data_IF_530550548439
#
_entry.id   IF_530550548439
#
_cell.length_a   1.000
_cell.length_b   1.000
_cell.length_c   1.000
_cell.angle_alpha   90.00
_cell.angle_beta   90.00
_cell.angle_gamma   90.00
#
_symmetry.space_group_name_H-M   'P 1'
#
loop_
_entity.id
_entity.type
_entity.pdbx_description
1 polymer ?
#
# COMPACT_ATOMS: atom_id res chain seq x y z
N UNK A 1 16.33 -7.64 -1.25
CA UNK A 1 15.27 -6.91 -1.71
C UNK A 1 15.22 -5.71 -2.65
N UNK A 2 15.15 -5.47 -3.22
CA UNK A 2 15.32 -4.31 -4.37
C UNK A 2 13.96 -3.54 -4.84
N UNK A 3 14.50 -1.93 -4.62
CA UNK A 3 13.43 -1.08 -4.67
C UNK A 3 13.49 0.14 -6.05
N UNK A 4 12.28 -0.01 -6.40
CA UNK A 4 12.37 1.32 -7.76
C UNK A 4 11.66 2.43 -7.23
N UNK A 5 11.58 3.91 -7.40
CA UNK A 5 10.98 5.03 -6.50
C UNK A 5 10.85 5.83 -7.68
N UNK A 6 9.09 6.06 -7.96
CA UNK A 6 8.86 7.27 -8.75
C UNK A 6 7.95 8.37 -7.62
N UNK A 7 8.35 9.27 -8.02
CA UNK A 7 7.56 10.48 -7.52
C UNK A 7 7.20 11.32 -8.17
N UNK A 8 5.55 11.61 -8.30
CA UNK A 8 4.67 12.20 -9.25
C UNK A 8 3.87 13.24 -7.96
N UNK A 9 4.29 14.38 -7.73
CA UNK A 9 3.41 15.25 -7.28
C UNK A 9 3.70 15.25 -5.76
N UNK A 10 2.13 14.72 -5.01
CA UNK A 10 2.66 14.19 -3.71
C UNK A 10 2.69 12.40 -3.35
N UNK A 11 2.28 12.17 -4.69
CA UNK A 11 2.10 11.04 -4.73
C UNK A 11 3.81 10.07 -4.84
N UNK A 12 3.85 8.81 -4.18
CA UNK A 12 5.21 7.96 -4.47
C UNK A 12 4.98 6.54 -5.17
N UNK A 13 5.05 5.95 -6.35
CA UNK A 13 5.11 4.89 -6.78
C UNK A 13 6.00 3.93 -6.32
N UNK A 14 6.38 2.74 -5.97
CA UNK A 14 7.57 1.58 -5.47
C UNK A 14 7.50 0.04 -6.17
N UNK A 15 8.03 0.28 -6.64
CA UNK A 15 8.18 -0.93 -7.39
C UNK A 15 9.20 -2.26 -6.40
N UNK A 16 8.70 -2.90 -5.50
CA UNK A 16 9.09 -3.89 -4.22
C UNK A 16 9.42 -5.79 -5.36
N UNK A 17 10.69 -5.60 -5.45
CA UNK A 17 11.50 -6.74 -5.68
C UNK A 17 11.94 -7.76 -4.98
N UNK A 18 11.70 -8.86 -4.73
CA UNK A 18 11.82 -9.63 -3.09
C UNK A 18 12.10 -10.97 -4.31
N UNK A 19 13.51 -11.54 -4.34
CA UNK A 19 13.84 -12.75 -4.72
C UNK A 19 14.51 -13.71 -3.63
N UNK A 20 14.18 -14.89 -3.51
CA UNK A 20 14.59 -15.79 -3.02
C UNK A 20 15.64 -17.28 -3.86
N UNK A 21 16.21 -17.93 -3.56
CA UNK A 21 17.26 -18.57 -4.39
C UNK A 21 15.66 -20.14 -4.39
N UNK A 22 15.37 -20.22 -5.99
CA UNK A 22 14.69 -21.48 -6.45
C UNK A 22 14.58 -22.43 -5.78
N UNK A 23 13.70 -23.78 -5.44
CA UNK A 23 13.83 -24.64 -4.74
C UNK A 23 14.46 -25.53 -5.51
N UNK A 24 13.67 -25.28 -6.88
CA UNK A 24 13.58 -26.63 -8.39
C UNK A 24 14.63 -26.00 -9.18
N UNK A 25 15.07 -24.81 -9.53
CA UNK A 25 16.27 -24.62 -10.44
C UNK A 25 17.55 -23.89 -9.74
N UNK A 26 18.37 -24.27 -9.50
CA UNK A 26 19.60 -23.64 -9.21
C UNK A 26 20.21 -22.07 -9.95
N UNK A 27 19.81 -22.11 -10.99
CA UNK A 27 20.61 -21.17 -12.16
C UNK A 27 19.12 -20.11 -11.96
N UNK A 28 18.11 -20.07 -10.94
CA UNK A 28 16.69 -18.93 -11.19
C UNK A 28 16.52 -18.54 -9.93
N UNK A 29 16.25 -17.25 -9.54
CA UNK A 29 15.73 -16.43 -8.45
C UNK A 29 14.23 -16.80 -8.41
N UNK A 30 13.34 -17.88 -7.39
CA UNK A 30 12.13 -17.31 -7.14
C UNK A 30 11.71 -15.75 -6.79
N UNK A 31 11.08 -14.89 -7.63
CA UNK A 31 11.00 -13.74 -7.88
C UNK A 31 9.73 -13.07 -7.39
N UNK A 32 9.11 -12.39 -6.60
CA UNK A 32 7.94 -11.97 -6.23
C UNK A 32 8.22 -10.34 -6.35
N UNK A 33 7.05 -9.59 -6.99
CA UNK A 33 6.97 -8.81 -7.26
C UNK A 33 5.28 -8.11 -7.35
N UNK A 34 5.73 -6.54 -6.34
CA UNK A 34 4.57 -5.73 -6.05
C UNK A 34 4.60 -4.44 -6.33
N UNK A 35 3.83 -3.49 -6.66
CA UNK A 35 3.74 -2.42 -7.31
C UNK A 35 2.75 -1.67 -6.40
N UNK A 36 3.33 -0.31 -5.69
CA UNK A 36 3.13 0.05 -4.41
C UNK A 36 2.30 1.37 -4.80
N UNK A 37 1.62 2.34 -4.56
CA UNK A 37 1.28 3.75 -4.47
C UNK A 37 1.01 4.24 -3.00
N UNK A 38 1.12 5.21 -2.62
CA UNK A 38 1.82 5.85 -1.26
C UNK A 38 1.37 7.37 -1.34
N UNK A 39 1.08 8.17 -0.32
CA UNK A 39 1.05 8.81 -0.10
C UNK A 39 2.05 9.40 1.45
N UNK A 40 3.16 10.22 0.90
CA UNK A 40 4.39 10.00 2.08
C UNK A 40 4.16 11.15 3.09
N UNK A 41 3.37 11.99 2.96
CA UNK A 41 2.94 13.03 3.82
C UNK A 41 2.16 12.69 4.87
N UNK A 42 1.50 11.38 4.80
CA UNK A 42 0.21 11.33 5.58
C UNK A 42 1.46 9.78 6.49
N UNK A 43 2.67 9.53 6.31
CA UNK A 43 3.69 8.60 6.61
C UNK A 43 3.93 8.80 8.34
N UNK A 44 3.94 10.29 8.98
CA UNK A 44 4.00 10.37 10.27
C UNK A 44 2.57 10.05 10.63
N UNK A 45 1.79 10.35 10.55
CA UNK A 45 0.07 9.84 11.02
C UNK A 45 -0.13 8.38 10.53
N UNK A 46 0.01 7.62 9.24
CA UNK A 46 0.28 5.92 9.75
C UNK A 46 0.81 5.52 10.50
N UNK A 47 2.42 6.27 10.52
CA UNK A 47 3.10 5.54 12.56
C UNK A 47 2.52 5.79 13.49
N UNK A 48 1.81 6.84 13.74
CA UNK A 48 1.19 7.36 15.12
C UNK A 48 0.06 6.56 15.05
N UNK A 49 -0.85 5.95 14.40
CA UNK A 49 -2.18 5.31 14.76
C UNK A 49 -1.74 3.94 14.39
N UNK A 50 -0.66 3.60 14.49
CA UNK A 50 0.05 1.85 14.79
C UNK A 50 0.78 2.09 15.76
N UNK A 51 1.44 2.90 16.48
CA UNK A 51 3.00 2.64 17.15
C UNK A 51 2.81 2.01 18.31
N UNK A 52 1.97 1.15 18.44
CA UNK A 52 1.71 0.84 19.82
C UNK A 52 0.23 -0.39 19.89
N UNK A 53 0.06 -0.82 18.25
CA UNK A 53 -0.90 -1.94 17.79
C UNK A 53 -0.31 -3.17 18.33
N UNK A 54 -1.42 -4.04 18.83
CA UNK A 54 -0.67 -5.41 19.05
C UNK A 54 -1.08 -6.29 17.87
N UNK A 55 -2.57 -5.32 16.53
CA UNK A 55 -2.54 -6.56 15.63
C UNK A 55 -1.61 -6.19 14.38
N UNK A 56 -1.52 -5.02 14.34
CA UNK A 56 -0.28 -4.33 12.69
C UNK A 56 1.19 -3.86 13.27
N UNK A 57 1.82 -4.26 12.77
CA UNK A 57 3.21 -3.81 13.46
C UNK A 57 3.16 -2.45 12.48
N UNK A 58 3.95 -1.38 13.37
CA UNK A 58 3.96 0.47 12.67
C UNK A 58 4.74 0.21 11.52
N UNK A 59 4.63 1.04 10.55
CA UNK A 59 5.37 1.06 9.34
C UNK A 59 6.85 2.26 9.80
N UNK A 60 7.69 1.92 11.04
CA UNK A 60 8.46 2.12 11.60
C UNK A 60 10.33 2.19 10.84
N UNK A 61 10.72 1.64 9.86
CA UNK A 61 11.92 1.25 9.33
C UNK A 61 11.68 2.80 8.20
N UNK A 62 13.44 2.95 8.41
CA UNK A 62 13.83 3.63 7.69
C UNK A 62 13.69 3.89 6.05
N UNK A 63 13.41 2.81 5.77
CA UNK A 63 13.50 1.99 4.71
C UNK A 63 11.61 1.72 4.34
N UNK A 64 10.76 1.80 5.43
CA UNK A 64 10.07 1.23 5.21
C UNK A 64 8.51 1.48 4.33
N UNK A 65 8.60 1.11 3.54
CA UNK A 65 7.86 1.38 1.85
C UNK A 65 6.73 1.43 2.36
N UNK A 66 6.31 0.92 3.87
CA UNK A 66 4.71 0.55 3.99
C UNK A 66 4.02 2.44 4.68
N UNK A 67 4.81 3.07 4.52
CA UNK A 67 4.41 4.76 4.98
C UNK A 67 3.06 5.56 4.06
N UNK A 68 2.60 5.78 4.51
CA UNK A 68 1.62 6.11 3.91
C UNK A 68 0.64 5.68 2.66
N UNK A 69 0.67 4.25 2.86
CA UNK A 69 0.63 3.45 1.64
C UNK A 69 -1.12 3.66 1.54
N UNK A 70 -1.52 3.48 0.21
CA UNK A 70 -2.54 3.24 0.37
C UNK A 70 -3.59 2.53 -1.21
N UNK A 71 -2.64 2.35 -2.05
CA UNK A 71 -2.57 1.32 -2.62
C UNK A 71 -1.69 0.43 -3.13
N UNK A 72 -1.99 -1.15 -3.92
CA UNK A 72 -1.39 -1.95 -4.37
C UNK A 72 -1.79 -2.34 -5.59
N UNK A 73 -0.96 -2.99 -6.47
CA UNK A 73 -1.28 -2.99 -7.81
C UNK A 73 -2.08 -4.80 -7.82
N UNK A 74 -2.87 -5.07 -8.81
CA UNK A 74 -3.88 -6.11 -9.17
C UNK A 74 -3.09 -6.96 -10.33
N UNK A 75 -3.59 -8.24 -9.70
CA UNK A 75 -2.22 -9.35 -10.85
C UNK A 75 -3.61 -9.46 -11.56
N UNK A 76 -3.53 -9.52 -12.59
CA UNK A 76 -3.90 -9.85 -13.94
C UNK A 76 -4.82 -11.20 -13.62
N UNK A 77 -5.98 -11.45 -13.72
CA UNK A 77 -6.76 -12.78 -14.18
C UNK A 77 -7.46 -12.66 -15.26
N UNK A 78 -7.89 -14.02 -16.08
CA UNK A 78 -8.87 -13.73 -17.34
C UNK A 78 -10.14 -13.26 -16.64
N UNK A 79 -9.94 -11.93 -17.86
CA UNK A 79 -12.02 -11.34 -17.84
C UNK A 79 -11.42 -9.83 -16.51
N UNK A 80 -10.45 -9.80 -15.73
CA UNK A 80 -9.95 -8.92 -15.40
C UNK A 80 -9.03 -8.05 -15.88
N UNK A 81 -8.65 -6.95 -15.31
CA UNK A 81 -7.56 -6.04 -16.09
C UNK A 81 -6.49 -5.75 -14.73
N UNK A 82 -5.06 -5.87 -14.96
CA UNK A 82 -4.05 -6.11 -14.22
C UNK A 82 -2.96 -6.38 -14.76
N UNK A 83 -1.69 -6.78 -13.93
CA UNK A 83 -0.26 -6.46 -14.52
C UNK A 83 0.30 -8.59 -14.49
N UNK A 84 0.58 -9.43 -15.48
CA UNK A 84 0.73 -10.20 -15.66
C UNK A 84 2.32 -10.92 -14.63
N UNK A 85 2.60 -9.94 -14.28
CA UNK A 85 3.82 -10.28 -13.04
C UNK A 85 4.27 -9.42 -11.70
N UNK A 86 2.72 -9.03 -11.54
CA UNK A 86 2.34 -8.81 -10.08
C UNK A 86 1.77 -9.99 -9.47
N UNK A 87 2.51 -10.02 -8.17
CA UNK A 87 1.81 -10.99 -6.77
C UNK A 87 1.38 -12.83 -7.58
N UNK A 88 2.97 -12.54 -8.58
CA UNK A 88 3.45 -13.79 -8.82
C UNK A 88 4.89 -14.33 -8.86
N UNK A 89 4.82 -15.83 -8.44
CA UNK A 89 6.38 -16.30 -8.44
C UNK A 89 7.12 -16.32 -10.25
N UNK A 90 7.88 -15.78 -10.09
CA UNK A 90 8.72 -15.56 -11.25
C UNK A 90 9.93 -16.09 -11.10
N UNK A 91 10.24 -17.01 -12.03
CA UNK A 91 11.47 -17.38 -11.94
C UNK A 91 12.06 -16.94 -13.10
N UNK A 92 13.78 -16.14 -12.27
CA UNK A 92 13.83 -15.39 -12.88
C UNK A 92 15.84 -15.56 -13.20
N UNK A 93 16.37 -15.68 -14.23
CA UNK A 93 18.04 -16.57 -14.17
C UNK A 93 19.03 -15.24 -12.95
N UNK A 94 19.70 -16.04 -12.30
CA UNK A 94 20.45 -15.71 -11.26
C UNK A 94 21.41 -15.09 -11.51
N UNK A 95 22.40 -15.22 -12.54
CA UNK A 95 23.71 -14.63 -12.87
C UNK A 95 23.68 -13.63 -13.63
N UNK A 96 22.51 -13.78 -14.46
CA UNK A 96 22.69 -12.76 -16.04
C UNK A 96 21.64 -12.06 -16.18
N UNK A 97 21.28 -11.34 -16.85
CA UNK A 97 20.38 -10.63 -17.66
C UNK A 97 19.25 -11.33 -18.57
N UNK A 98 18.72 -12.80 -18.55
CA UNK A 98 18.55 -13.37 -19.32
C UNK A 98 17.23 -13.37 -20.60
N UNK A 99 16.54 -14.41 -20.90
CA UNK A 99 15.55 -14.10 -21.64
C UNK A 99 14.47 -13.62 -20.76
N UNK A 100 14.25 -13.82 -19.27
CA UNK A 100 12.88 -14.25 -18.73
C UNK A 100 13.20 -12.73 -17.82
N UNK A 101 14.05 -11.83 -17.71
CA UNK A 101 14.50 -10.71 -17.49
C UNK A 101 14.14 -9.92 -18.46
N UNK A 102 14.78 -10.10 -19.19
CA UNK A 102 14.10 -9.06 -20.44
C UNK A 102 12.54 -9.29 -21.18
N UNK A 103 12.01 -10.14 -20.74
CA UNK A 103 10.75 -10.34 -21.10
C UNK A 103 9.94 -9.49 -20.02
N UNK A 104 10.13 -9.11 -18.57
CA UNK A 104 9.73 -8.79 -17.55
C UNK A 104 10.30 -7.01 -18.11
N UNK A 105 10.88 -7.22 -18.00
CA UNK A 105 11.79 -5.50 -18.36
C UNK A 105 10.93 -4.66 -19.37
N UNK A 106 11.12 -5.52 -20.42
CA UNK A 106 9.78 -4.98 -21.45
C UNK A 106 8.16 -4.89 -21.14
N UNK A 107 7.32 -5.60 -20.75
CA UNK A 107 6.58 -5.75 -19.24
C UNK A 107 6.67 -4.33 -18.97
N UNK A 108 7.29 -4.28 -17.98
CA UNK A 108 7.59 -2.71 -17.01
C UNK A 108 7.38 -1.68 -17.87
N UNK A 109 7.94 -1.51 -18.98
CA UNK A 109 8.38 -0.59 -20.16
C UNK A 109 6.73 -0.22 -20.34
N UNK A 110 6.09 -0.90 -20.49
CA UNK A 110 4.88 -0.62 -21.30
C UNK A 110 3.54 -0.15 -19.80
N UNK A 111 3.70 -1.04 -18.66
CA UNK A 111 2.50 -1.65 -17.88
C UNK A 111 2.55 -0.47 -16.62
N UNK A 112 3.86 -0.05 -16.52
CA UNK A 112 4.20 1.05 -15.59
C UNK A 112 3.73 2.38 -15.62
N UNK A 113 3.78 2.63 -16.73
CA UNK A 113 3.33 4.36 -17.15
C UNK A 113 1.90 4.14 -17.35
N UNK A 114 1.13 2.87 -17.58
CA UNK A 114 -0.30 3.01 -17.80
C UNK A 114 -0.84 3.05 -16.27
N UNK A 115 -0.13 2.40 -15.19
CA UNK A 115 -0.23 1.95 -13.61
C UNK A 115 -0.24 3.83 -13.29
N UNK A 116 0.66 4.37 -13.48
CA UNK A 116 1.55 5.10 -13.01
C UNK A 116 0.24 6.55 -13.51
N UNK A 117 -0.50 6.31 -14.58
CA UNK A 117 -1.18 7.56 -15.16
C UNK A 117 -2.48 7.63 -14.78
N UNK A 118 -3.15 6.12 -14.52
CA UNK A 118 -4.16 5.64 -13.84
C UNK A 118 -4.75 6.93 -12.63
N UNK A 119 -3.30 6.78 -11.32
CA UNK A 119 -3.26 7.59 -10.55
C UNK A 119 -2.96 9.06 -10.56
N UNK A 120 -1.98 9.60 -10.74
CA UNK A 120 -1.19 10.60 -11.23
C UNK A 120 -2.00 11.72 -11.68
N UNK A 121 -3.26 11.30 -12.63
CA UNK A 121 -3.70 12.21 -13.29
C UNK A 121 -5.45 12.37 -12.60
N UNK A 122 -5.60 11.09 -11.58
CA UNK A 122 -6.91 11.68 -10.97
C UNK A 122 -7.26 12.72 -10.59
N UNK A 123 -8.08 13.72 -10.84
CA UNK A 123 -8.80 14.51 -9.98
C UNK A 123 -9.45 14.21 -8.96
N UNK A 124 -10.34 12.99 -8.48
CA UNK A 124 -10.07 12.21 -7.16
C UNK A 124 -9.95 11.09 -7.48
N UNK A 125 -8.74 10.89 -6.26
CA UNK A 125 -8.13 9.61 -5.49
C UNK A 125 -8.99 8.86 -5.49
N UNK A 126 -9.97 9.40 -4.35
CA UNK A 126 -10.94 8.19 -3.55
C UNK A 126 -11.15 7.80 -4.72
N UNK A 127 -11.87 7.84 -5.85
CA UNK A 127 -13.13 7.51 -6.25
C UNK A 127 -12.41 6.84 -7.40
N UNK A 128 -10.77 7.05 -7.97
CA UNK A 128 -10.52 6.66 -9.07
C UNK A 128 -9.98 5.36 -8.65
N UNK A 129 -9.93 4.92 -7.32
CA UNK A 129 -9.59 3.77 -6.75
C UNK A 129 -10.54 2.80 -6.67
N UNK A 130 -11.95 2.90 -6.85
CA UNK A 130 -12.98 2.27 -6.66
C UNK A 130 -13.15 1.91 -8.60
N UNK A 131 -12.61 2.42 -9.19
CA UNK A 131 -12.80 2.43 -10.56
C UNK A 131 -11.81 1.59 -11.28
N UNK A 132 -10.57 1.81 -10.66
CA UNK A 132 -9.09 1.35 -10.82
C UNK A 132 -9.09 -0.02 -11.22
N UNK A 133 -8.92 -0.22 -12.80
CA UNK A 133 -8.28 -1.41 -13.27
C UNK A 133 -7.31 -2.19 -12.71
N UNK A 134 -6.12 -1.22 -12.08
CA UNK A 134 -4.66 -1.75 -11.77
C UNK A 134 -4.17 -1.62 -10.55
N UNK A 135 -5.25 -1.30 -9.57
CA UNK A 135 -5.24 -0.89 -8.26
C UNK A 135 -6.46 -1.12 -7.03
N UNK A 136 -6.07 -2.00 -6.22
CA UNK A 136 -6.51 -2.30 -4.88
C UNK A 136 -5.80 -1.43 -3.90
N UNK A 137 -7.08 -1.15 -2.98
CA UNK A 137 -7.04 -0.36 -1.88
C UNK A 137 -5.79 -1.59 -0.99
N UNK A 138 -4.87 -0.85 -0.61
CA UNK A 138 -3.39 -2.21 0.65
C UNK A 138 -4.10 -2.36 1.60
N UNK A 139 -4.77 -1.14 2.15
CA UNK A 139 -5.63 -1.15 3.67
C UNK A 139 -6.87 -0.39 3.05
N UNK A 140 -7.70 -1.06 3.61
CA UNK A 140 -9.42 -0.49 3.42
C UNK A 140 -9.20 0.83 4.62
N UNK A 141 -9.28 0.67 5.86
CA UNK A 141 -9.17 1.65 7.00
C UNK A 141 -7.98 2.47 6.40
N UNK A 142 -7.10 2.54 6.53
CA UNK A 142 -5.86 3.60 6.19
C UNK A 142 -5.64 3.66 4.89
N UNK A 143 -5.87 3.28 3.88
CA UNK A 143 -5.46 3.90 2.58
C UNK A 143 -6.47 4.62 2.03
N UNK A 144 -8.00 4.30 2.60
CA UNK A 144 -9.26 5.11 2.35
C UNK A 144 -9.29 6.40 3.00
N UNK A 145 -8.85 6.63 4.45
CA UNK A 145 -8.54 7.56 5.23
C UNK A 145 -7.60 8.47 4.82
N UNK A 146 -6.11 8.01 4.08
CA UNK A 146 -4.94 8.68 3.71
C UNK A 146 -5.42 9.85 2.66
N UNK A 147 -6.31 8.81 1.56
CA UNK A 147 -6.91 9.71 -0.05
C UNK A 147 -7.60 10.72 0.32
N UNK A 148 -9.06 10.21 1.22
CA UNK A 148 -10.14 11.44 1.86
C UNK A 148 -9.42 12.63 2.32
N UNK A 149 -8.30 12.33 3.45
CA UNK A 149 -6.98 13.93 3.74
C UNK A 149 -6.25 13.86 3.23
N UNK A 150 -5.79 13.53 2.00
CA UNK A 150 -5.50 13.90 0.52
C UNK A 150 -6.17 15.28 0.40
N UNK A 151 -7.13 14.81 -0.46
CA UNK A 151 -8.30 15.52 -1.17
C UNK A 151 -8.86 16.38 -0.39
N UNK A 152 -8.69 16.57 1.14
CA UNK A 152 -9.17 17.69 1.54
C UNK A 152 -11.19 17.76 2.11
N UNK A 153 -11.22 15.95 1.39
CA UNK A 153 -12.64 15.63 1.78
C UNK A 153 -12.90 15.13 3.72
N UNK A 154 -12.99 16.54 4.42
CA UNK A 154 -12.61 16.49 6.16
C UNK A 154 -13.58 15.60 7.07
N UNK A 155 -14.67 16.06 6.16
CA UNK A 155 -16.14 15.49 6.96
C UNK A 155 -16.34 14.01 6.82
N UNK A 156 -15.89 13.39 5.43
CA UNK A 156 -15.99 12.38 5.26
C UNK A 156 -14.86 11.57 6.13
N UNK A 157 -13.53 12.08 5.96
CA UNK A 157 -12.45 11.78 6.77
C UNK A 157 -12.70 11.44 8.23
N UNK A 158 -13.17 12.01 8.78
CA UNK A 158 -13.99 12.18 10.42
C UNK A 158 -15.05 10.51 10.06
N UNK A 159 -16.27 11.23 9.27
CA UNK A 159 -17.18 9.75 9.09
C UNK A 159 -16.35 8.46 8.67
N UNK A 160 -15.58 8.19 8.54
CA UNK A 160 -14.92 7.16 7.74
C UNK A 160 -14.16 6.65 8.88
N UNK A 161 -13.60 7.58 9.88
CA UNK A 161 -12.94 6.81 11.18
C UNK A 161 -13.65 6.89 12.29
N UNK A 162 -14.81 7.11 12.54
CA UNK A 162 -16.44 7.25 13.08
C UNK A 162 -16.86 5.70 12.89
N UNK A 163 -16.84 5.64 11.41
CA UNK A 163 -17.09 3.96 11.56
C UNK A 163 -16.47 2.84 11.68
N UNK A 164 -15.53 3.17 12.02
CA UNK A 164 -14.65 2.03 12.42
C UNK A 164 -15.14 1.22 13.75
N UNK A 165 -15.01 0.06 14.08
CA UNK A 165 -15.01 -0.96 14.89
C UNK A 165 -14.15 -1.59 15.51
N UNK A 166 -14.25 -1.95 16.38
CA UNK A 166 -13.14 -3.07 17.22
C UNK A 166 -12.69 -4.19 16.25
N UNK A 167 -14.02 -4.90 15.30
CA UNK A 167 -13.72 -5.87 14.72
C UNK A 167 -12.94 -5.21 13.22
N UNK A 168 -13.10 -4.16 12.85
CA UNK A 168 -12.29 -3.69 11.86
C UNK A 168 -10.78 -3.29 12.32
N UNK A 169 -10.46 -2.99 13.38
CA UNK A 169 -9.12 -3.07 14.09
C UNK A 169 -8.25 -4.06 14.22
N UNK A 170 -9.23 -5.43 14.82
CA UNK A 170 -8.73 -6.86 15.38
C UNK A 170 -9.86 -7.77 14.54
N UNK A 171 -9.47 -8.31 13.10
CA UNK A 171 -11.02 -8.92 12.29
C UNK A 171 -10.25 -10.78 12.57
N UNK A 172 -9.32 -11.31 13.41
CA UNK A 172 -9.00 -12.26 14.12
C UNK A 172 -9.21 -12.07 15.13
N UNK A 173 -9.73 -11.37 16.01
CA UNK A 173 -9.74 -11.42 17.34
C UNK A 173 -8.48 -11.73 18.32
N UNK A 174 -7.67 -11.37 18.14
CA UNK A 174 -6.43 -11.92 18.79
C UNK A 174 -6.65 -11.10 19.78
N UNK A 175 -5.93 -11.81 21.29
CA UNK A 175 -5.90 -11.06 22.40
C UNK A 175 -4.60 -10.21 22.36
N UNK A 176 -4.35 -8.49 23.05
CA UNK A 176 -3.81 -7.72 22.87
C UNK A 176 -2.64 -8.56 23.41
N UNK A 177 -1.47 -8.12 22.68
CA UNK A 177 -0.11 -8.05 23.27
C UNK A 177 0.50 -7.74 24.91
N UNK A 178 0.77 -8.27 25.90
CA UNK A 178 0.96 -7.75 26.99
C UNK A 178 1.89 -6.09 26.49
N UNK A 179 1.06 -4.64 27.49
CA UNK A 179 1.51 -3.46 27.36
C UNK A 179 1.53 -3.03 25.66
N UNK A 180 0.83 -3.67 24.58
CA UNK A 180 0.34 -3.04 23.78
C UNK A 180 -1.29 -2.72 23.66
N UNK A 181 -1.59 -1.63 22.68
CA UNK A 181 -3.07 -1.40 23.13
C UNK A 181 -3.95 -2.81 22.35
N UNK A 182 -5.36 -2.51 23.15
CA UNK A 182 -6.53 -3.33 23.04
C UNK A 182 -6.88 -2.83 21.45
N UNK A 183 -8.22 -3.65 20.53
CA UNK A 183 -8.70 -3.09 19.78
C UNK A 183 -9.32 -1.62 19.93
N UNK A 184 -9.88 -1.32 21.67
CA UNK A 184 -10.53 -0.24 21.26
C UNK A 184 -9.55 1.07 21.73
N UNK A 185 -8.24 0.75 22.28
CA UNK A 185 -7.73 1.92 22.43
C UNK A 185 -7.04 2.19 21.30
N UNK A 186 -6.99 1.61 20.51
CA UNK A 186 -6.35 1.81 19.04
C UNK A 186 -7.35 2.35 18.31
N UNK A 187 -9.06 1.88 18.25
CA UNK A 187 -9.58 2.86 17.78
C UNK A 187 -9.98 3.96 18.18
N UNK A 188 -10.22 4.25 19.81
CA UNK A 188 -9.79 5.48 20.18
C UNK A 188 -8.80 6.86 19.89
N UNK A 189 -7.10 6.35 19.60
CA UNK A 189 -6.53 6.83 19.61
C UNK A 189 -6.38 7.16 18.01
N UNK A 190 -7.19 6.00 17.28
CA UNK A 190 -7.29 6.58 15.49
C UNK A 190 -8.31 7.79 15.74
N UNK A 191 -9.13 7.87 15.97
CA UNK A 191 -10.54 8.65 16.15
C UNK A 191 -9.96 10.18 16.67
N UNK A 192 -9.37 9.93 17.67
CA UNK A 192 -8.80 11.49 18.45
C UNK A 192 -7.71 12.15 17.60
N UNK A 193 -6.55 11.21 16.42
CA UNK A 193 -5.65 11.87 16.11
C UNK A 193 -5.89 11.98 14.87
N UNK A 194 -6.71 11.58 14.03
CA UNK A 194 -7.31 12.13 12.57
C UNK A 194 -8.24 13.15 12.96
N UNK A 195 -8.88 13.70 14.27
CA UNK A 195 -10.01 14.74 14.55
C UNK A 195 -9.04 15.72 14.87
N UNK A 196 -7.71 15.83 15.47
CA UNK A 196 -6.62 16.32 15.56
C UNK A 196 -5.63 16.69 14.20
N UNK A 197 -6.16 16.21 13.38
CA UNK A 197 -5.12 16.29 11.97
C UNK A 197 -6.17 17.20 11.31
N UNK A 198 -7.41 16.82 11.11
CA UNK A 198 -8.55 17.76 10.48
C UNK A 198 -8.39 19.10 10.94
N UNK A 199 -8.93 18.73 12.16
CA UNK A 199 -8.56 20.65 12.85
C UNK A 199 -7.70 21.83 12.92
N UNK A 200 -6.64 21.18 12.56
CA UNK A 200 -5.09 21.72 12.31
C UNK A 200 -4.93 21.86 10.76
N UNK A 201 -5.69 21.27 9.75
CA UNK A 201 -5.50 21.65 8.41
C UNK A 201 -6.91 21.82 7.85
N UNK A 202 -7.95 21.86 8.61
CA UNK A 202 -9.05 22.43 8.08
C UNK A 202 -9.43 23.83 7.43
N UNK A 203 -7.95 25.12 8.35
CA UNK A 203 -8.33 25.88 8.43
C UNK A 203 -7.18 27.00 7.22
#
# INVERSE_FOLDING_TARGET
MCYYRLKQGDLLFELSITASPSKYDHTKWSTHITYYASLPKFGKLHVELQKNSSFSPPPTGPNSSFKGLFATSRNYVPGQRGFPWVRRFLHLENETIGPTWCSLLRQFDRDLPIAWADLSVADDLYEQMFQSKYWAWYDLLHGQLFTLLHQQRWDDALEHVHSWTEKDINPQGFEAEPGKWTAQEELDNAIRLVTEYVDKHRK
#
